data_IF_367599474616
#
_entry.id   IF_367599474616
#
_cell.length_a   1.000
_cell.length_b   1.000
_cell.length_c   1.000
_cell.angle_alpha   90.00
_cell.angle_beta   90.00
_cell.angle_gamma   90.00
#
_symmetry.space_group_name_H-M   'P 1'
#
loop_
_entity.id
_entity.type
_entity.pdbx_description
1 polymer ?
#
# COMPACT_ATOMS: atom_id res chain seq x y z
N UNK A 1 -11.14 -11.12 -0.28
CA UNK A 1 -10.74 -9.86 -0.15
C UNK A 1 -11.05 -9.10 1.64
N UNK A 2 -9.46 -9.01 2.15
CA UNK A 2 -10.02 -8.50 3.19
C UNK A 2 -10.14 -6.90 3.36
N UNK A 3 -10.90 -6.52 4.24
CA UNK A 3 -11.22 -4.89 4.21
C UNK A 3 -10.92 -4.43 5.69
N UNK A 4 -10.38 -3.67 5.78
CA UNK A 4 -9.31 -2.77 6.93
C UNK A 4 -10.81 -1.40 7.11
N UNK A 5 -11.37 -1.70 7.98
CA UNK A 5 -11.97 0.02 8.52
C UNK A 5 -11.31 0.65 9.41
N UNK A 6 -11.38 1.66 8.59
CA UNK A 6 -10.54 2.82 9.53
C UNK A 6 -11.32 3.92 10.61
N UNK A 7 -11.22 3.86 11.84
CA UNK A 7 -11.23 4.91 12.52
C UNK A 7 -10.94 6.56 12.10
N UNK A 8 -11.33 7.53 12.79
CA UNK A 8 -10.99 8.77 12.19
C UNK A 8 -9.36 9.12 13.65
N UNK A 9 -9.24 8.34 14.35
CA UNK A 9 -7.99 8.50 14.97
C UNK A 9 -6.39 7.67 14.43
N UNK A 10 -5.67 8.71 14.04
CA UNK A 10 -4.32 8.43 13.98
C UNK A 10 -3.38 7.60 14.95
N UNK A 11 -2.83 6.55 14.69
CA UNK A 11 -1.82 5.95 15.04
C UNK A 11 -0.71 5.83 14.27
N UNK A 12 0.66 6.78 15.28
CA UNK A 12 2.11 7.06 14.58
C UNK A 12 2.16 5.28 14.26
N UNK A 13 2.86 5.12 13.34
CA UNK A 13 4.26 4.15 13.76
C UNK A 13 3.81 2.59 13.11
N UNK A 14 2.60 2.57 12.34
CA UNK A 14 2.12 1.17 12.32
C UNK A 14 2.77 0.70 10.98
N UNK A 15 3.36 -0.52 11.92
CA UNK A 15 3.88 -1.60 10.09
C UNK A 15 3.03 -1.87 9.50
N UNK A 16 3.50 -2.76 7.88
CA UNK A 16 2.28 -3.14 6.99
C UNK A 16 2.15 -4.65 7.73
N UNK A 17 2.75 -5.58 8.52
CA UNK A 17 2.35 -6.32 9.40
C UNK A 17 1.34 -6.26 9.97
N UNK A 18 1.56 -5.12 10.63
CA UNK A 18 0.46 -4.66 11.75
C UNK A 18 -1.31 -4.58 11.04
N UNK A 19 -0.87 -4.04 9.86
CA UNK A 19 -2.09 -3.72 9.20
C UNK A 19 -3.03 -5.22 8.91
N UNK A 20 -1.64 -5.53 8.33
CA UNK A 20 -2.44 -7.66 7.83
C UNK A 20 -3.06 -8.18 8.98
N UNK A 21 -2.20 -8.21 10.62
CA UNK A 21 -2.95 -8.92 11.66
C UNK A 21 -4.32 -8.14 11.97
N UNK A 22 -4.08 -7.22 11.88
CA UNK A 22 -5.75 -6.24 12.13
C UNK A 22 -6.82 -6.53 11.18
N UNK A 23 -6.35 -6.57 10.12
CA UNK A 23 -7.07 -6.92 8.75
C UNK A 23 -7.62 -8.12 8.72
N UNK A 24 -6.95 -9.16 9.12
CA UNK A 24 -7.37 -10.57 9.79
C UNK A 24 -8.17 -10.98 10.78
N UNK A 25 -8.02 -9.88 11.54
CA UNK A 25 -8.59 -10.02 13.04
C UNK A 25 -9.91 -9.58 12.53
N UNK A 26 -10.72 -8.77 11.21
CA UNK A 26 -11.49 -8.14 10.94
C UNK A 26 -11.98 -7.05 12.51
N UNK A 27 -11.04 -6.42 13.09
CA UNK A 27 -11.21 -5.44 13.95
C UNK A 27 -11.22 -3.57 13.14
N UNK A 28 -11.98 -2.89 13.74
CA UNK A 28 -11.94 -1.49 13.03
C UNK A 28 -10.56 -1.34 14.16
N UNK A 29 -9.85 -0.11 13.15
CA UNK A 29 -8.75 0.14 13.21
C UNK A 29 -8.32 1.69 13.00
N UNK A 30 -7.22 2.36 13.91
CA UNK A 30 -6.85 3.20 13.27
C UNK A 30 -6.37 3.76 12.26
N UNK A 31 -6.34 4.46 11.99
CA UNK A 31 -5.81 4.97 10.29
C UNK A 31 -4.21 5.02 10.92
N UNK A 32 -3.25 4.48 9.69
CA UNK A 32 -1.82 4.59 10.36
C UNK A 32 -0.97 5.89 9.95
N UNK A 33 -0.70 6.17 10.45
CA UNK A 33 0.52 7.38 10.03
C UNK A 33 1.96 7.47 9.88
N UNK A 34 2.56 7.93 9.10
CA UNK A 34 3.97 7.24 8.62
C UNK A 34 4.69 8.73 9.68
N UNK A 35 5.27 7.77 10.45
CA UNK A 35 6.70 9.08 11.50
C UNK A 35 6.97 10.22 10.13
N UNK A 36 7.03 10.97 10.81
CA UNK A 36 8.09 12.28 10.25
C UNK A 36 9.79 11.96 9.77
N UNK A 37 9.85 11.66 8.85
CA UNK A 37 10.88 11.99 8.22
C UNK A 37 11.60 12.82 7.57
N UNK A 38 12.64 13.17 7.30
CA UNK A 38 13.49 14.15 6.79
C UNK A 38 13.39 14.60 5.42
N UNK A 39 12.84 13.41 4.68
CA UNK A 39 12.23 13.91 2.92
C UNK A 39 11.12 13.13 2.77
N UNK A 40 10.26 13.80 2.46
CA UNK A 40 9.04 13.57 2.09
C UNK A 40 8.94 13.09 0.29
N UNK A 41 8.63 12.09 -0.36
CA UNK A 41 8.96 11.94 -1.94
C UNK A 41 6.85 11.81 -2.32
N UNK A 42 6.73 12.42 -3.12
CA UNK A 42 5.28 12.90 -3.33
C UNK A 42 4.86 11.71 -4.62
N UNK A 43 4.59 10.32 -4.92
CA UNK A 43 3.93 9.76 -6.19
C UNK A 43 3.22 10.36 -7.03
N UNK A 44 3.20 10.88 -7.82
CA UNK A 44 2.51 11.71 -9.16
C UNK A 44 1.19 10.68 -9.56
N UNK A 45 -0.08 10.67 -10.29
CA UNK A 45 -0.50 10.18 -11.28
C UNK A 45 0.01 8.94 -12.16
N UNK A 46 0.02 7.93 -11.57
CA UNK A 46 0.67 6.82 -13.10
C UNK A 46 1.72 6.47 -12.43
N UNK A 47 2.72 7.43 -11.58
CA UNK A 47 3.56 7.11 -11.69
C UNK A 47 3.78 5.59 -10.26
N UNK A 48 5.13 5.21 -10.65
CA UNK A 48 5.84 3.90 -9.43
C UNK A 48 7.24 4.61 -9.12
N UNK A 49 7.05 4.28 -7.38
CA UNK A 49 7.92 4.29 -7.36
C UNK A 49 8.60 3.41 -6.07
N UNK A 50 10.40 3.37 -6.18
CA UNK A 50 10.62 2.44 -5.58
C UNK A 50 12.44 3.29 -4.10
N UNK A 51 11.68 2.44 -2.94
CA UNK A 51 12.72 2.88 -1.71
C UNK A 51 13.07 1.47 -1.45
N UNK A 52 14.45 1.87 -0.69
CA UNK A 52 14.93 0.20 -0.02
C UNK A 52 14.68 0.48 1.78
N UNK A 53 14.11 -0.30 2.57
CA UNK A 53 13.72 -0.09 3.75
C UNK A 53 14.85 -0.17 4.88
N UNK A 54 16.04 -0.06 3.84
CA UNK A 54 17.34 0.28 5.05
C UNK A 54 17.95 1.27 4.56
N UNK A 55 17.89 2.43 3.78
CA UNK A 55 18.39 3.77 3.35
C UNK A 55 17.54 4.83 3.99
N UNK A 56 18.01 5.75 3.68
CA UNK A 56 17.48 7.22 4.30
C UNK A 56 16.29 7.53 4.61
N UNK A 57 15.95 7.87 5.90
CA UNK A 57 14.48 8.60 6.13
C UNK A 57 13.64 9.05 5.08
N UNK A 58 12.93 8.32 4.51
CA UNK A 58 11.97 8.83 3.36
C UNK A 58 11.02 8.28 3.87
N UNK A 59 10.05 9.06 3.17
CA UNK A 59 8.61 9.03 3.45
C UNK A 59 7.98 8.94 1.59
N UNK A 60 7.73 7.71 1.20
CA UNK A 60 7.05 7.37 -0.06
C UNK A 60 5.67 7.53 -0.16
N UNK A 61 4.74 8.55 -0.98
CA UNK A 61 3.50 8.35 -0.57
C UNK A 61 3.06 8.75 -1.64
N UNK A 62 1.87 8.50 -2.38
CA UNK A 62 0.69 8.83 -3.58
C UNK A 62 0.22 9.72 -3.00
N UNK A 63 -0.07 11.09 -3.86
CA UNK A 63 -0.81 11.87 -3.16
C UNK A 63 -1.96 12.55 -4.28
N UNK A 64 -3.25 13.32 -3.67
CA UNK A 64 -3.97 13.55 -4.31
C UNK A 64 -4.93 12.79 -4.77
N UNK A 65 -5.62 11.54 -3.58
CA UNK A 65 -6.14 10.31 -3.74
C UNK A 65 -7.63 10.55 -3.91
N UNK A 66 -8.18 11.79 -4.62
CA UNK A 66 -9.51 11.75 -4.45
C UNK A 66 -10.17 10.92 -5.08
N UNK A 67 -9.92 10.47 -6.53
CA UNK A 67 -10.55 9.65 -7.22
C UNK A 67 -9.30 8.90 -7.40
N UNK A 68 -8.03 8.73 -6.89
CA UNK A 68 -7.14 7.46 -7.25
C UNK A 68 -6.78 6.33 -5.89
N UNK A 69 -6.27 5.57 -6.19
CA UNK A 69 -5.57 4.27 -5.12
C UNK A 69 -4.00 4.79 -4.83
N UNK A 70 -3.76 5.27 -3.79
CA UNK A 70 -2.26 4.18 -3.24
C UNK A 70 -2.00 2.78 -3.19
N UNK A 71 -1.64 2.72 -4.16
CA UNK A 71 -0.96 0.87 -3.71
C UNK A 71 0.70 0.49 -3.38
N UNK A 72 0.13 -0.13 -2.52
CA UNK A 72 1.89 -0.55 -1.98
C UNK A 72 2.35 -1.60 -1.51
N UNK A 73 3.35 -2.11 -2.46
CA UNK A 73 3.91 -3.29 -2.88
C UNK A 73 4.97 -4.18 -1.70
N UNK A 74 5.08 -4.79 -0.99
CA UNK A 74 6.25 -5.26 -0.71
C UNK A 74 6.46 -6.30 -0.46
N UNK A 75 7.76 -7.12 -0.66
CA UNK A 75 8.36 -8.63 -0.41
C UNK A 75 8.66 -8.68 1.08
N UNK A 76 8.37 -9.73 1.50
CA UNK A 76 8.87 -10.18 2.93
C UNK A 76 9.46 -11.78 2.79
N UNK A 77 9.91 -12.13 1.80
CA UNK A 77 10.91 -13.24 1.76
C UNK A 77 11.97 -13.19 1.80
N UNK A 78 12.79 -13.88 2.99
CA UNK A 78 14.23 -13.63 3.85
C UNK A 78 15.21 -13.49 2.76
N UNK A 79 15.30 -13.94 1.61
CA UNK A 79 15.91 -13.86 0.42
C UNK A 79 15.77 -12.50 -0.54
N UNK A 80 14.57 -11.89 -0.27
CA UNK A 80 13.78 -11.15 -1.23
C UNK A 80 14.68 -9.85 -1.07
N UNK A 81 14.94 -8.86 -1.72
CA UNK A 81 15.79 -7.44 -1.32
C UNK A 81 14.53 -6.15 -0.64
N UNK A 82 15.07 -5.66 -0.15
CA UNK A 82 14.25 -5.04 1.45
C UNK A 82 13.78 -3.62 0.68
N UNK A 83 13.03 -3.86 -0.56
CA UNK A 83 13.05 -2.77 -1.88
C UNK A 83 10.80 -2.98 -0.94
N UNK A 84 10.29 -1.56 -1.27
CA UNK A 84 9.27 -1.13 -1.18
C UNK A 84 8.71 -0.54 -2.41
N UNK A 85 7.57 -0.59 -3.12
CA UNK A 85 6.91 -0.01 -3.93
C UNK A 85 5.36 0.83 -3.76
N UNK A 86 5.50 2.21 -3.89
CA UNK A 86 4.30 2.85 -4.61
C UNK A 86 3.81 3.25 -5.68
N UNK A 87 2.75 2.66 -5.70
CA UNK A 87 1.94 3.17 -7.46
C UNK A 87 0.78 3.97 -7.32
N UNK A 88 0.79 4.78 -7.89
CA UNK A 88 -0.53 5.94 -7.97
C UNK A 88 -1.24 5.65 -8.50
N UNK A 89 -2.18 4.78 -8.57
CA UNK A 89 -3.51 4.29 -9.60
C UNK A 89 -4.43 5.12 -9.83
N UNK A 90 -4.22 5.44 -11.15
CA UNK A 90 -5.59 6.90 -11.15
C UNK A 90 -6.86 6.11 -11.59
N UNK A 91 -8.02 6.58 -10.86
CA UNK A 91 -8.84 5.59 -10.95
C UNK A 91 -9.48 4.59 -10.40
N UNK A 92 -8.03 4.07 -9.82
CA UNK A 92 -7.76 2.39 -8.99
C UNK A 92 -7.67 1.72 -9.63
N UNK A 93 -7.09 2.10 -10.84
CA UNK A 93 -7.09 0.65 -12.45
C UNK A 93 -5.43 0.31 -12.16
N UNK A 94 -5.72 -1.28 -11.73
CA UNK A 94 -4.33 -2.11 -11.98
C UNK A 94 -4.11 -2.87 -13.58
N UNK A 95 -3.26 -2.20 -14.37
CA UNK A 95 -3.28 -3.48 -15.56
C UNK A 95 -2.45 -4.37 -14.95
N UNK A 96 -2.45 -5.19 -15.85
CA UNK A 96 -1.26 -6.45 -15.42
C UNK A 96 0.16 -6.19 -15.80
N UNK A 97 0.15 -5.20 -16.73
CA UNK A 97 1.56 -4.68 -16.96
C UNK A 97 2.28 -3.59 -15.69
N UNK A 98 1.52 -2.88 -15.14
CA UNK A 98 1.60 -2.43 -13.43
C UNK A 98 1.88 -3.44 -12.70
N UNK A 99 1.43 -4.41 -12.51
CA UNK A 99 1.26 -5.60 -11.35
C UNK A 99 2.43 -6.34 -11.51
N UNK A 100 2.81 -6.24 -12.47
CA UNK A 100 4.13 -7.26 -13.43
C UNK A 100 5.93 -6.20 -13.29
N UNK A 101 5.36 -4.93 -13.44
CA UNK A 101 6.44 -3.61 -13.40
C UNK A 101 7.17 -3.93 -11.66
N UNK A 102 5.98 -3.44 -10.92
CA UNK A 102 6.06 -3.69 -9.80
C UNK A 102 6.57 -4.97 -8.94
N UNK A 103 6.19 -5.88 -9.15
CA UNK A 103 6.80 -7.64 -9.25
C UNK A 103 8.57 -7.45 -9.27
N UNK A 104 8.09 -7.10 -10.35
CA UNK A 104 9.96 -7.23 -11.85
C UNK A 104 10.94 -6.43 -10.49
N UNK A 105 10.52 -4.84 -10.10
CA UNK A 105 10.98 -3.83 -9.02
C UNK A 105 11.17 -4.20 -8.05
N UNK A 106 10.79 -4.77 -7.36
CA UNK A 106 11.39 -5.79 -6.08
C UNK A 106 12.13 -7.01 -6.03
N UNK A 107 12.54 -7.56 -7.41
CA UNK A 107 13.24 -8.35 -7.66
C UNK A 107 12.54 -9.52 -8.17
N UNK A 108 11.95 -9.79 -8.34
CA UNK A 108 10.70 -10.88 -8.97
C UNK A 108 10.46 -11.96 -7.63
N UNK A 109 9.82 -11.46 -6.56
CA UNK A 109 9.84 -12.42 -5.69
C UNK A 109 9.02 -13.19 -5.50
N UNK A 110 8.63 -14.57 -4.76
CA UNK A 110 8.09 -15.35 -4.77
C UNK A 110 6.29 -14.28 -4.46
N UNK A 111 5.35 -14.48 -5.22
CA UNK A 111 4.08 -14.30 -5.23
C UNK A 111 3.70 -14.46 -3.54
N UNK A 112 3.63 -15.38 -3.10
CA UNK A 112 3.52 -15.67 -1.64
C UNK A 112 4.03 -14.95 -0.60
N UNK A 113 5.14 -14.56 -1.06
CA UNK A 113 5.52 -13.74 0.02
C UNK A 113 5.30 -12.08 -0.79
N UNK A 114 4.55 -11.96 -1.62
CA UNK A 114 4.20 -10.72 -2.09
C UNK A 114 3.38 -9.70 -1.06
N UNK A 115 3.12 -8.93 -0.67
CA UNK A 115 2.13 -8.53 0.58
C UNK A 115 1.12 -7.14 -0.57
N UNK A 116 0.04 -6.56 -0.27
CA UNK A 116 -0.15 -5.44 -0.69
C UNK A 116 -1.37 -5.05 0.15
N UNK A 117 -1.21 -3.69 -0.25
CA UNK A 117 -1.79 -2.22 0.47
C UNK A 117 -2.34 -1.76 -0.85
N UNK A 118 -3.84 -2.06 -0.86
CA UNK A 118 -4.47 -1.30 -2.01
C UNK A 118 -5.69 -0.06 -1.02
N UNK A 119 -5.07 1.22 -1.20
CA UNK A 119 -5.98 2.49 -0.20
C UNK A 119 -6.26 3.42 -0.72
N UNK A 120 -8.07 3.70 -0.65
CA UNK A 120 -8.82 5.08 -1.17
C UNK A 120 -8.99 5.66 -0.53
N UNK A 121 -9.60 6.71 -0.70
CA UNK A 121 -10.20 7.91 -0.35
C UNK A 121 -11.80 7.77 0.42
N UNK A 122 -12.57 6.92 -0.60
CA UNK A 122 -14.20 6.62 -1.09
C UNK A 122 -14.39 5.68 -0.40
N UNK A 123 -15.58 5.39 -0.08
CA UNK A 123 -15.90 4.55 0.84
C UNK A 123 -16.45 3.06 0.27
N UNK A 124 -17.00 3.14 -0.69
CA UNK A 124 -17.73 2.20 -1.83
C UNK A 124 -17.73 2.62 -2.88
N UNK A 125 -16.64 2.43 -4.02
CA UNK A 125 -17.09 2.10 -5.35
C UNK A 125 -16.63 0.70 -5.42
N UNK A 126 -17.62 -0.05 -6.10
CA UNK A 126 -17.33 -1.29 -6.46
C UNK A 126 -16.32 -1.87 -7.31
N UNK A 127 -15.83 -0.70 -8.34
CA UNK A 127 -15.30 -0.69 -9.41
C UNK A 127 -13.42 -1.05 -8.62
N UNK A 128 -13.13 -0.10 -7.73
CA UNK A 128 -11.76 -0.20 -7.13
C UNK A 128 -11.75 -1.60 -6.13
N UNK A 129 -12.69 -2.62 -6.36
CA UNK A 129 -13.09 -3.73 -5.40
C UNK A 129 -12.31 -4.37 -6.75
N UNK A 130 -13.31 -4.46 -8.01
CA UNK A 130 -12.87 -5.12 -9.12
C UNK A 130 -11.45 -5.36 -10.00
N UNK A 131 -11.06 -4.14 -9.01
CA UNK A 131 -9.72 -3.12 -9.79
C UNK A 131 -8.49 -4.03 -8.82
N UNK A 132 -8.60 -4.29 -7.37
CA UNK A 132 -8.02 -4.93 -6.46
C UNK A 132 -8.20 -5.91 -6.93
N UNK A 133 -9.09 -6.85 -7.24
CA UNK A 133 -9.14 -8.57 -7.29
C UNK A 133 -8.04 -9.11 -8.91
N UNK A 134 -7.63 -7.78 -9.50
CA UNK A 134 -7.00 -8.34 -10.67
C UNK A 134 -5.24 -8.60 -9.72
N UNK A 135 -4.89 -8.19 -8.51
CA UNK A 135 -3.96 -8.57 -7.70
C UNK A 135 -4.47 -10.21 -7.67
N UNK A 136 -5.18 -10.97 -6.98
CA UNK A 136 -5.73 -12.07 -6.65
C UNK A 136 -5.78 -12.49 -8.29
N UNK A 137 -6.18 -12.30 -9.27
CA UNK A 137 -6.04 -12.90 -10.62
C UNK A 137 -4.72 -13.12 -11.23
N UNK A 138 -3.94 -12.53 -10.70
CA UNK A 138 -2.38 -12.38 -11.32
C UNK A 138 -1.69 -13.09 -10.23
N UNK A 139 -2.03 -13.87 -9.19
CA UNK A 139 -1.74 -14.65 -8.82
C UNK A 139 -0.98 -14.54 -7.17
N UNK A 140 -0.94 -13.34 -6.74
CA UNK A 140 -1.29 -12.90 -5.26
C UNK A 140 -2.31 -13.39 -4.39
N UNK A 141 -1.67 -14.08 -3.34
CA UNK A 141 -2.64 -14.50 -2.15
C UNK A 141 -3.47 -13.54 -2.06
N UNK A 142 -4.98 -13.98 -1.66
CA UNK A 142 -5.80 -12.62 -1.07
C UNK A 142 -5.81 -12.83 0.25
N UNK A 143 -4.96 -13.50 0.97
CA UNK A 143 -4.51 -13.26 2.80
C UNK A 143 -3.58 -12.34 2.58
N UNK A 144 -2.71 -11.94 1.58
CA UNK A 144 -1.52 -10.72 1.45
C UNK A 144 -1.97 -9.65 0.72
N UNK A 145 -3.20 -9.42 0.68
CA UNK A 145 -3.90 -8.52 -0.13
C UNK A 145 -4.87 -7.46 1.26
N UNK A 146 -4.61 -6.67 1.40
CA UNK A 146 -5.51 -5.54 2.60
C UNK A 146 -5.94 -4.53 1.86
N UNK A 147 -7.13 -4.02 1.33
CA UNK A 147 -8.11 -2.81 1.26
C UNK A 147 -8.38 -2.18 2.13
N UNK A 148 -7.87 -1.22 2.00
CA UNK A 148 -7.76 0.04 3.18
C UNK A 148 -8.96 1.20 2.85
N UNK A 149 -10.29 1.26 2.82
CA UNK A 149 -11.42 2.40 2.88
C UNK A 149 -11.45 3.62 3.72
N UNK A 150 -11.46 4.70 3.10
CA UNK A 150 -11.76 5.88 3.73
C UNK A 150 -10.90 5.95 4.27
N UNK A 151 -9.81 6.39 3.86
CA UNK A 151 -8.32 6.86 4.31
C UNK A 151 -8.71 8.73 4.34
N UNK A 152 -8.44 9.01 5.51
CA UNK A 152 -9.06 10.53 5.92
C UNK A 152 -8.15 11.88 5.56
N UNK A 153 -7.20 11.39 4.62
CA UNK A 153 -6.52 11.80 3.73
C UNK A 153 -6.08 11.56 2.14
N UNK A 154 -5.62 13.05 1.82
CA UNK A 154 -4.95 12.57 0.43
C UNK A 154 -4.13 12.61 -0.05
N UNK A 155 -3.19 11.47 0.55
CA UNK A 155 -1.98 10.73 0.46
C UNK A 155 -2.32 9.46 1.58
N UNK A 156 -1.44 8.99 1.03
CA UNK A 156 -0.83 7.13 1.64
C UNK A 156 0.23 6.90 1.07
N UNK A 157 1.03 5.94 1.76
CA UNK A 157 1.92 4.88 1.60
C UNK A 157 2.82 4.37 2.21
N UNK A 158 4.42 4.64 2.13
CA UNK A 158 4.85 3.60 3.06
C UNK A 158 6.48 4.38 3.52
N UNK A 159 7.23 4.41 4.59
CA UNK A 159 8.88 5.10 4.63
C UNK A 159 9.29 3.82 4.48
N UNK A 160 10.86 4.42 5.24
CA UNK A 160 12.24 3.43 5.10
C UNK A 160 12.34 2.77 5.96
N UNK A 161 11.23 2.66 6.73
CA UNK A 161 11.34 1.79 8.15
C UNK A 161 9.89 0.38 7.73
N UNK A 162 9.71 0.21 7.19
CA UNK A 162 8.52 -0.16 6.37
C UNK A 162 6.73 -0.28 6.84
N UNK A 163 6.73 1.01 7.69
CA UNK A 163 5.75 1.80 8.47
C UNK A 163 4.95 2.04 7.48
N UNK A 164 3.24 2.32 7.51
CA UNK A 164 2.51 2.52 6.24
C UNK A 164 1.68 3.59 6.86
N UNK A 165 1.20 4.21 6.12
CA UNK A 165 -0.05 5.54 6.52
C UNK A 165 -0.01 6.92 5.65
N UNK A 166 -0.75 7.22 6.25
CA UNK A 166 -1.09 8.86 5.88
C UNK A 166 0.03 9.67 6.51
N UNK A 167 0.95 10.76 5.87
CA UNK A 167 1.37 11.80 6.42
C UNK A 167 0.74 12.35 7.83
N UNK A 168 1.99 12.53 8.55
CA UNK A 168 1.82 13.62 9.85
C UNK A 168 2.37 14.42 9.47
#
# INVERSE_FOLDING_TARGET
>A
MLFYKSNNTLQVGMSMSAVFDNARANTPEPMPQLESCNKKIYVYQNEMKFIDIKSERENLSAFGLITCASVVFASVGNEDPAIVCVYHAPSGVLSNNIIQDAVTGLGNPNLNNLYVIYAINNKKDENYIAEAGKLITFGIPNDNIVFIEQINSSCFGINSHGQVGVFG
#
